data_IF_540778853473
#
_entry.id   IF_540778853473
#
_cell.length_a   1.000
_cell.length_b   1.000
_cell.length_c   1.000
_cell.angle_alpha   90.00
_cell.angle_beta   90.00
_cell.angle_gamma   90.00
#
_symmetry.space_group_name_H-M   'P 1'
#
loop_
_entity.id
_entity.type
_entity.pdbx_description
1 polymer ?
#
# COMPACT_ATOMS: atom_id res chain seq x y z
N UNK A 1 3.24 -1.66 -34.50
CA UNK A 1 2.08 -1.26 -33.45
C UNK A 1 2.87 -1.93 -32.21
N UNK A 2 3.64 -1.04 -31.59
CA UNK A 2 3.98 -1.20 -29.64
C UNK A 2 3.69 0.06 -28.75
N UNK A 3 2.63 0.64 -29.12
CA UNK A 3 3.19 2.26 -28.18
C UNK A 3 1.44 2.19 -27.21
N UNK A 4 0.59 0.94 -27.81
CA UNK A 4 -1.09 1.23 -27.03
C UNK A 4 -1.01 0.11 -26.07
N UNK A 5 0.06 -1.35 -25.99
CA UNK A 5 0.10 -1.67 -24.93
C UNK A 5 0.77 -1.78 -23.61
N UNK A 6 1.93 -0.42 -23.92
CA UNK A 6 2.83 0.12 -22.93
C UNK A 6 1.64 0.89 -22.35
N UNK A 7 0.67 1.58 -22.63
CA UNK A 7 -0.15 2.66 -21.87
C UNK A 7 -1.03 1.63 -20.80
N UNK A 8 -1.84 0.64 -21.47
CA UNK A 8 -2.60 -0.48 -20.87
C UNK A 8 -2.29 -0.91 -20.04
N UNK A 9 -0.88 -1.43 -20.01
CA UNK A 9 -0.18 -1.88 -18.79
C UNK A 9 0.20 -0.86 -17.48
N UNK A 10 0.79 -0.32 -17.87
CA UNK A 10 1.07 1.43 -16.67
C UNK A 10 -0.48 1.96 -16.22
N UNK A 11 -1.27 1.40 -16.95
CA UNK A 11 -2.80 1.90 -16.33
C UNK A 11 -3.35 0.97 -15.46
N UNK A 12 -3.13 -0.46 -16.11
CA UNK A 12 -3.51 -1.58 -15.25
C UNK A 12 -2.35 -1.92 -13.93
N UNK A 13 -1.21 -1.28 -13.80
CA UNK A 13 -0.48 -1.11 -13.01
C UNK A 13 -0.42 0.13 -11.68
N UNK A 14 -0.98 0.59 -12.13
CA UNK A 14 -1.41 2.24 -11.11
C UNK A 14 -3.13 1.75 -10.46
N UNK A 15 -4.16 1.23 -11.26
CA UNK A 15 -5.15 0.42 -10.73
C UNK A 15 -4.72 -0.68 -9.65
N UNK A 16 -4.16 -1.45 -9.90
CA UNK A 16 -3.37 -2.51 -9.01
C UNK A 16 -3.10 -2.20 -7.69
N UNK A 17 -1.74 -1.18 -8.16
CA UNK A 17 -1.55 -0.29 -6.86
C UNK A 17 -2.67 0.55 -5.96
N UNK A 18 -3.46 1.11 -6.81
CA UNK A 18 -4.45 2.07 -6.00
C UNK A 18 -5.65 1.01 -5.03
N UNK A 19 -5.65 -0.18 -5.68
CA UNK A 19 -6.80 -1.08 -4.88
C UNK A 19 -5.72 -1.95 -3.83
N UNK A 20 -4.54 -2.33 -4.08
CA UNK A 20 -3.58 -2.94 -3.28
C UNK A 20 -3.63 -1.43 -1.92
N UNK A 21 -3.27 -0.30 -2.12
CA UNK A 21 -2.65 0.41 -1.01
C UNK A 21 -4.38 0.76 -0.35
N UNK A 22 -6.08 1.06 -1.17
CA UNK A 22 -7.01 0.40 -0.66
C UNK A 22 -6.81 -0.79 0.78
N UNK A 23 -6.48 -2.14 0.15
CA UNK A 23 -6.77 -3.17 0.65
C UNK A 23 -5.03 -3.11 2.42
N UNK A 24 -4.61 -1.96 1.99
CA UNK A 24 -3.58 -1.88 3.50
C UNK A 24 -3.94 -0.95 3.80
N UNK A 25 -4.90 0.02 3.46
CA UNK A 25 -5.45 1.14 4.54
C UNK A 25 -6.91 0.69 5.03
N UNK A 26 -7.48 -0.42 4.88
CA UNK A 26 -8.60 -1.28 4.73
C UNK A 26 -8.12 -1.93 6.62
N UNK A 27 -6.94 -2.58 6.35
CA UNK A 27 -6.53 -3.24 7.65
C UNK A 27 -6.36 -2.50 8.59
N UNK A 28 -5.71 -1.57 8.27
CA UNK A 28 -4.99 -0.29 9.33
C UNK A 28 -6.23 0.64 10.34
N UNK A 29 -7.31 0.60 9.73
CA UNK A 29 -8.32 1.51 10.28
C UNK A 29 -8.49 1.33 11.64
N UNK A 30 -8.60 0.61 12.10
CA UNK A 30 -8.61 -0.13 13.67
C UNK A 30 -7.58 -0.18 14.23
N UNK A 31 -6.51 -0.62 13.74
CA UNK A 31 -5.28 -0.71 15.35
C UNK A 31 -4.24 -0.67 14.38
N UNK A 32 -2.80 -0.06 14.58
CA UNK A 32 -1.10 0.20 14.08
C UNK A 32 -1.43 -1.49 14.12
N UNK A 33 -0.88 -1.51 12.61
CA UNK A 33 0.04 -2.96 12.44
C UNK A 33 1.32 -2.85 11.82
N UNK A 34 2.00 -4.16 11.80
CA UNK A 34 3.49 -3.72 11.57
C UNK A 34 2.93 -4.34 10.08
N UNK A 35 4.48 -4.12 8.72
CA UNK A 35 4.56 -4.14 7.40
C UNK A 35 4.12 -6.13 7.24
N UNK A 36 4.52 -6.62 8.42
CA UNK A 36 4.46 -8.07 8.34
C UNK A 36 2.95 -8.76 8.42
N UNK A 37 2.38 -7.85 9.57
CA UNK A 37 0.93 -8.03 9.64
C UNK A 37 0.13 -7.98 8.54
N UNK A 38 0.31 -6.50 7.85
CA UNK A 38 -0.30 -6.36 6.56
C UNK A 38 -0.15 -7.34 5.51
N UNK A 39 1.31 -7.53 5.26
CA UNK A 39 1.91 -8.56 3.89
C UNK A 39 0.69 -9.63 4.48
N UNK A 40 0.61 -10.35 5.51
CA UNK A 40 -0.35 -11.55 5.48
C UNK A 40 -1.56 -11.28 5.36
N UNK A 41 -2.30 -10.11 5.84
CA UNK A 41 -3.65 -9.77 5.67
C UNK A 41 -4.16 -9.69 3.77
N UNK A 42 -2.70 -8.96 3.07
CA UNK A 42 -3.46 -8.77 1.90
C UNK A 42 -2.67 -9.46 0.99
N UNK A 43 -2.02 -10.46 1.07
CA UNK A 43 -1.36 -11.67 0.16
C UNK A 43 -0.18 -10.57 -0.46
N UNK A 44 0.09 -9.86 -0.23
CA UNK A 44 1.29 -9.34 -0.69
C UNK A 44 2.60 -9.26 0.04
N UNK A 45 3.81 -9.05 -1.18
CA UNK A 45 5.35 -9.30 -0.34
C UNK A 45 5.42 -8.14 0.27
N UNK A 46 6.16 -8.13 1.88
CA UNK A 46 6.59 -6.94 2.75
C UNK A 46 7.09 -6.05 2.41
N UNK A 47 7.48 -6.04 1.17
CA UNK A 47 8.41 -4.79 0.51
C UNK A 47 7.27 -4.22 -0.69
N UNK A 48 6.57 -5.11 -1.08
CA UNK A 48 5.26 -3.92 -1.58
C UNK A 48 4.12 -3.09 -0.71
N UNK A 49 4.38 -4.02 0.65
CA UNK A 49 3.74 -3.46 1.70
C UNK A 49 4.28 -2.14 1.94
N UNK A 50 5.80 -2.16 2.80
CA UNK A 50 6.55 -0.66 3.23
C UNK A 50 6.78 0.07 1.80
N UNK A 51 6.75 -0.26 0.71
CA UNK A 51 6.65 0.62 -0.45
C UNK A 51 5.36 1.63 -0.68
N UNK A 52 4.01 0.65 -0.59
CA UNK A 52 3.02 1.55 -0.37
C UNK A 52 2.65 2.51 0.88
N UNK A 53 3.14 1.57 2.48
CA UNK A 53 3.10 2.01 3.69
C UNK A 53 3.95 3.44 4.01
N UNK A 54 4.97 3.41 3.58
CA UNK A 54 5.91 4.55 3.22
C UNK A 54 5.61 5.56 2.17
N UNK A 55 4.98 5.66 0.89
CA UNK A 55 4.15 6.68 0.88
C UNK A 55 2.80 6.87 1.41
N UNK A 56 2.17 6.45 2.11
CA UNK A 56 0.88 6.72 3.18
C UNK A 56 1.07 7.22 4.10
N UNK A 57 2.69 7.15 4.66
CA UNK A 57 3.54 7.95 5.89
C UNK A 57 3.95 9.59 5.01
N UNK A 58 5.04 9.31 3.50
CA UNK A 58 4.97 10.66 3.10
C UNK A 58 3.82 11.61 2.75
N UNK A 59 2.34 11.14 2.35
CA UNK A 59 1.16 11.58 2.29
C UNK A 59 0.42 12.30 2.98
N UNK A 60 1.09 11.78 4.64
CA UNK A 60 0.82 12.45 5.69
C UNK A 60 -0.54 11.55 6.36
N UNK A 61 -0.98 10.63 5.68
CA UNK A 61 -2.00 10.10 6.12
C UNK A 61 -1.83 9.07 7.10
N UNK A 62 -0.78 8.44 6.99
CA UNK A 62 -0.14 7.19 8.33
C UNK A 62 0.89 7.88 9.17
N UNK A 63 1.06 7.83 10.68
CA UNK A 63 2.10 7.65 10.94
C UNK A 63 2.92 6.51 11.37
N UNK A 64 4.14 6.35 11.54
CA UNK A 64 5.41 5.38 11.78
C UNK A 64 6.33 5.26 12.91
N UNK A 65 5.30 4.28 14.14
CA UNK A 65 6.15 4.51 15.44
C UNK A 65 6.19 3.11 16.15
N UNK A 66 7.64 2.97 16.84
CA UNK A 66 7.41 1.55 17.15
C UNK A 66 7.59 0.76 15.98
N UNK A 67 7.98 0.52 15.02
CA UNK A 67 7.29 -0.69 14.28
C UNK A 67 6.37 -0.79 13.38
N UNK A 68 5.26 0.31 13.90
CA UNK A 68 3.93 0.07 13.74
C UNK A 68 3.46 1.19 12.83
N UNK A 69 2.33 0.62 12.37
CA UNK A 69 2.18 2.08 10.98
C UNK A 69 0.45 2.49 12.19
N UNK A 70 0.26 3.67 12.15
CA UNK A 70 -1.02 3.89 13.02
C UNK A 70 -1.48 5.06 11.81
N UNK A 71 -2.65 4.97 11.53
CA UNK A 71 -3.74 5.87 10.35
C UNK A 71 -3.92 7.24 11.43
N UNK A 72 -3.31 8.35 10.84
CA UNK A 72 -3.70 9.50 11.36
C UNK A 72 -5.48 10.58 11.53
N UNK A 73 -5.88 9.62 11.06
CA UNK A 73 -7.24 10.21 10.39
C UNK A 73 -8.31 9.96 11.74
#
# INVERSE_FOLDING_TARGET
MSCHLKKVKDMLNQQDMTETAKAVLNVLSDKPATAGEIAQNTHLTRERCQLILTQLVMAGLYDYQFGCYKRLQ
#
